data_IF_423343011211
#
_entry.id   IF_423343011211
#
_cell.length_a   1.000
_cell.length_b   1.000
_cell.length_c   1.000
_cell.angle_alpha   90.00
_cell.angle_beta   90.00
_cell.angle_gamma   90.00
#
_symmetry.space_group_name_H-M   'P 1'
#
loop_
_entity.id
_entity.type
_entity.pdbx_description
1 polymer ?
#
# COMPACT_ATOMS: atom_id res chain seq x y z
N UNK A 1 -0.79 6.38 -10.56
CA UNK A 1 -2.36 5.83 -10.86
C UNK A 1 -2.76 5.21 -10.35
N UNK A 2 -4.17 4.57 -10.62
CA UNK A 2 -4.92 3.40 -10.41
C UNK A 2 -4.54 2.26 -11.42
N UNK A 3 -3.93 2.36 -12.94
CA UNK A 3 -3.21 1.38 -13.93
C UNK A 3 -1.67 0.64 -12.89
N UNK A 4 -1.09 2.01 -12.02
CA UNK A 4 -0.16 1.83 -11.72
C UNK A 4 0.19 0.90 -10.48
N UNK A 5 -0.92 0.95 -9.50
CA UNK A 5 -0.91 -0.03 -8.44
C UNK A 5 -1.28 -1.45 -8.81
N UNK A 6 -2.17 -1.31 -9.83
CA UNK A 6 -2.64 -2.56 -10.56
C UNK A 6 -1.26 -3.50 -10.72
N UNK A 7 -0.75 -2.61 -11.92
CA UNK A 7 0.42 -3.22 -12.47
C UNK A 7 1.87 -2.82 -11.46
N UNK A 8 1.75 -3.02 -10.23
CA UNK A 8 3.12 -2.99 -9.45
C UNK A 8 4.20 -2.19 -9.77
N UNK A 9 3.77 -1.08 -10.62
CA UNK A 9 4.74 0.07 -11.14
C UNK A 9 4.52 1.51 -10.74
N UNK A 10 3.76 1.38 -9.38
CA UNK A 10 3.75 2.84 -8.59
C UNK A 10 4.68 3.50 -7.58
N UNK A 11 5.81 2.33 -7.34
CA UNK A 11 6.78 2.49 -6.42
C UNK A 11 6.77 2.70 -5.22
N UNK A 12 5.07 2.31 -4.54
CA UNK A 12 4.49 2.64 -3.25
C UNK A 12 5.11 1.19 -2.65
N UNK A 13 5.79 1.70 -1.23
CA UNK A 13 5.94 0.52 -0.44
C UNK A 13 5.58 -0.17 0.21
N UNK A 14 5.74 -1.73 -0.10
CA UNK A 14 5.34 -2.77 0.85
C UNK A 14 4.04 -2.38 2.48
N UNK A 15 2.93 -2.25 2.56
CA UNK A 15 2.69 -2.46 3.86
C UNK A 15 3.45 -3.14 4.94
N UNK A 16 3.51 -4.56 4.57
CA UNK A 16 3.39 -5.96 5.36
C UNK A 16 5.16 -5.45 5.65
N UNK A 17 5.98 -5.35 4.94
CA UNK A 17 7.74 -4.73 5.19
C UNK A 17 7.40 -3.41 6.42
N UNK A 18 6.53 -2.40 6.00
CA UNK A 18 6.56 -1.30 6.82
C UNK A 18 6.09 -1.67 8.06
N UNK A 19 4.95 -2.80 8.51
CA UNK A 19 4.90 -3.01 9.91
C UNK A 19 6.10 -3.89 10.33
N UNK A 20 6.45 -5.07 9.46
CA UNK A 20 7.62 -5.54 10.30
C UNK A 20 9.07 -4.19 10.72
N UNK A 21 9.03 -3.31 10.22
CA UNK A 21 10.00 -2.79 10.27
C UNK A 21 9.71 -1.79 11.45
N UNK A 22 8.49 -1.52 11.68
CA UNK A 22 7.65 -0.93 12.82
C UNK A 22 7.44 -2.07 14.13
N UNK A 23 8.25 -2.95 14.07
CA UNK A 23 8.59 -3.90 15.00
C UNK A 23 7.19 -4.81 15.45
N UNK A 24 6.10 -5.03 14.25
CA UNK A 24 4.83 -5.66 14.13
C UNK A 24 5.20 -6.92 13.51
N UNK A 25 4.69 -8.06 14.46
CA UNK A 25 4.84 -9.78 13.53
C UNK A 25 3.93 -9.69 12.87
N UNK A 26 4.08 -10.83 12.07
CA UNK A 26 2.80 -11.49 11.38
C UNK A 26 1.14 -11.36 12.17
N UNK A 27 1.55 -12.02 12.95
CA UNK A 27 0.34 -12.29 13.82
C UNK A 27 -0.65 -10.98 14.92
N UNK A 28 0.80 -9.92 14.29
CA UNK A 28 0.17 -8.55 15.06
C UNK A 28 -0.98 -8.20 14.12
N UNK A 29 -2.17 -7.46 15.05
CA UNK A 29 -3.71 -6.99 14.26
C UNK A 29 -2.87 -5.36 14.28
N UNK A 30 -3.85 -5.47 12.62
CA UNK A 30 -3.82 -3.48 12.52
C UNK A 30 -4.71 -3.62 11.72
N UNK A 31 -5.35 -1.93 11.94
CA UNK A 31 -6.73 -1.53 10.97
C UNK A 31 -5.90 -0.81 9.58
N UNK A 32 -7.19 -1.27 8.65
CA UNK A 32 -7.01 -0.54 7.25
C UNK A 32 -6.38 1.05 7.66
N UNK A 33 -7.27 1.77 9.01
CA UNK A 33 -6.69 3.18 9.02
C UNK A 33 -5.10 3.13 9.04
N UNK A 34 -4.67 2.26 10.47
CA UNK A 34 -3.00 2.29 10.63
C UNK A 34 -2.62 2.17 9.59
N UNK A 35 -2.97 1.28 8.49
CA UNK A 35 -2.03 1.03 6.96
C UNK A 35 -1.80 1.95 6.46
N UNK A 36 -3.41 2.63 5.58
CA UNK A 36 -3.15 3.74 5.24
C UNK A 36 -1.97 4.86 6.12
N UNK A 37 -2.30 5.10 7.19
CA UNK A 37 -1.92 6.19 8.18
C UNK A 37 0.24 5.49 8.07
N UNK A 38 0.42 4.30 8.05
CA UNK A 38 1.86 4.47 7.70
C UNK A 38 2.43 4.56 6.27
N UNK A 39 1.20 4.59 4.88
CA UNK A 39 1.58 4.66 4.00
C UNK A 39 1.68 6.18 3.85
N UNK A 40 0.83 6.98 4.06
CA UNK A 40 0.43 8.44 3.80
C UNK A 40 2.22 9.23 4.70
N UNK A 41 2.58 8.32 5.80
CA UNK A 41 4.19 9.06 6.61
C UNK A 41 5.40 8.11 5.33
N UNK A 42 5.09 8.07 3.86
CA UNK A 42 6.16 7.57 3.34
C UNK A 42 6.79 8.59 3.12
N UNK A 43 7.83 9.64 3.17
CA UNK A 43 8.09 10.64 2.19
C UNK A 43 8.31 10.61 0.62
N UNK A 44 8.72 9.17 0.48
CA UNK A 44 9.24 8.97 -1.17
C UNK A 44 8.86 7.51 -1.23
N UNK A 45 8.96 7.22 -2.70
CA UNK A 45 8.26 5.72 -3.23
C UNK A 45 9.80 4.78 -3.29
N UNK A 46 9.76 3.29 -3.40
CA UNK A 46 10.92 3.24 -4.09
C UNK A 46 11.86 3.75 -4.82
N UNK A 47 10.54 4.19 -5.89
CA UNK A 47 11.21 4.60 -7.68
C UNK A 47 10.23 5.45 -7.89
N UNK A 48 10.86 6.15 -8.92
CA UNK A 48 10.09 6.89 -10.08
C UNK A 48 8.45 6.21 -10.16
N UNK A 49 7.82 6.34 -9.87
CA UNK A 49 6.18 5.99 -10.01
C UNK A 49 6.29 5.87 -12.15
N UNK A 50 6.36 4.56 -12.46
CA UNK A 50 6.12 3.86 -14.07
C UNK A 50 8.05 3.60 -14.24
N UNK A 51 9.06 3.87 -13.54
CA UNK A 51 10.19 3.48 -13.97
C UNK A 51 10.91 2.35 -14.24
N UNK A 52 9.96 1.05 -12.94
CA UNK A 52 10.30 -0.03 -12.55
C UNK A 52 8.85 -0.70 -12.07
N UNK A 53 9.02 -2.14 -12.23
CA UNK A 53 8.44 -3.23 -11.21
C UNK A 53 8.94 -3.90 -10.32
N UNK A 54 8.29 -3.49 -9.13
CA UNK A 54 8.12 -4.03 -8.07
C UNK A 54 6.99 -4.77 -7.22
N UNK A 55 6.44 -5.78 -6.85
CA UNK A 55 5.56 -5.92 -6.24
C UNK A 55 5.53 -5.60 -5.24
N UNK A 56 4.14 -5.12 -4.55
CA UNK A 56 3.25 -4.31 -3.55
C UNK A 56 2.42 -4.78 -3.37
N UNK A 57 2.37 -5.24 -1.92
CA UNK A 57 0.49 -5.58 -1.04
C UNK A 57 0.13 -4.15 -1.02
N UNK A 58 0.72 -3.00 -0.73
CA UNK A 58 0.10 -1.98 -0.54
C UNK A 58 -0.62 -1.35 -2.12
N UNK A 59 -0.28 -1.78 -3.13
CA UNK A 59 -0.79 -1.60 -4.14
C UNK A 59 -2.45 -2.05 -4.13
N UNK A 60 -2.72 -3.57 -3.86
CA UNK A 60 -3.93 -3.86 -3.89
C UNK A 60 -4.99 -3.22 -2.65
N UNK A 61 -4.26 -3.32 -1.30
CA UNK A 61 -4.77 -2.36 -0.60
C UNK A 61 -5.92 -1.46 -1.18
N UNK A 62 -4.22 -0.28 -1.10
CA UNK A 62 -5.11 0.87 -1.85
C UNK A 62 -6.35 0.97 -2.55
N UNK A 63 -6.08 -0.14 -3.96
CA UNK A 63 -7.32 -0.91 -4.67
C UNK A 63 -8.22 -0.85 -4.01
N UNK A 64 -8.56 -1.80 -2.99
CA UNK A 64 -9.65 -2.53 -2.27
C UNK A 64 -10.58 -0.80 -1.58
N UNK A 65 -9.46 -0.06 -0.97
CA UNK A 65 -9.88 0.92 -0.60
C UNK A 65 -10.33 1.78 -1.51
N UNK A 66 -10.14 1.96 -2.54
CA UNK A 66 -10.83 2.94 -3.46
C UNK A 66 -11.78 2.09 -4.14
N UNK A 67 -12.19 0.17 -4.22
CA UNK A 67 -13.31 0.15 -4.78
C UNK A 67 -14.41 0.29 -3.27
N UNK A 68 -13.86 0.44 -2.29
CA UNK A 68 -14.62 0.15 -0.79
C UNK A 68 -15.86 1.94 -1.58
N UNK A 69 -14.92 3.12 -1.33
CA UNK A 69 -15.12 4.32 -1.90
C UNK A 69 -15.52 4.46 -3.03
N UNK A 70 -15.73 4.22 -3.78
CA UNK A 70 -16.04 3.87 -5.45
C UNK A 70 -17.28 3.46 -5.52
N UNK A 71 -17.77 2.35 -4.68
CA UNK A 71 -19.22 1.44 -4.96
C UNK A 71 -19.72 1.73 -3.77
N UNK A 72 -19.58 2.11 -1.96
CA UNK A 72 -19.95 2.64 -0.72
C UNK A 72 -20.36 1.11 -0.44
N UNK A 73 -19.68 0.24 -0.44
CA UNK A 73 -19.82 -1.38 -0.48
C UNK A 73 -18.48 -1.72 0.40
N UNK A 74 -18.76 -2.89 1.44
CA UNK A 74 -17.66 -3.08 2.01
C UNK A 74 -17.21 -4.64 1.47
#
# INVERSE_FOLDING_TARGET
TIRRLLHHTSGVRDYLVLMDLAGLRADDYYTDDQVVAMLARQPVTNFEPGAEFLYSNSGYFLLSQIVRRASGRT
#
